data_IF_481864610469
#
_entry.id   IF_481864610469
#
_cell.length_a   1.000
_cell.length_b   1.000
_cell.length_c   1.000
_cell.angle_alpha   90.00
_cell.angle_beta   90.00
_cell.angle_gamma   90.00
#
_symmetry.space_group_name_H-M   'P 1'
#
loop_
_entity.id
_entity.type
_entity.pdbx_description
1 polymer ?
#
# COMPACT_ATOMS: atom_id res chain seq x y z
N UNK A 1 -0.53 -14.84 -37.62
CA UNK A 1 -0.12 -13.59 -36.86
C UNK A 1 -1.76 -13.36 -36.61
N UNK A 2 -2.02 -13.04 -35.45
CA UNK A 2 -3.11 -13.01 -35.11
C UNK A 2 -3.09 -11.53 -34.39
N UNK A 3 -2.20 -11.19 -34.03
CA UNK A 3 -1.23 -10.06 -33.10
C UNK A 3 -1.33 -8.64 -33.34
N UNK A 4 -2.86 -8.09 -33.13
CA UNK A 4 -3.55 -6.53 -33.64
C UNK A 4 -4.66 -6.69 -32.28
N UNK A 5 -5.69 -7.52 -31.95
CA UNK A 5 -6.70 -7.63 -31.59
C UNK A 5 -6.52 -7.59 -29.96
N UNK A 6 -5.85 -8.32 -29.56
CA UNK A 6 -5.99 -8.65 -27.99
C UNK A 6 -5.79 -7.59 -27.13
N UNK A 7 -5.13 -6.74 -27.36
CA UNK A 7 -5.02 -5.58 -26.61
C UNK A 7 -6.18 -4.36 -26.25
N UNK A 8 -7.18 -4.85 -27.64
CA UNK A 8 -7.83 -3.65 -27.52
C UNK A 8 -9.24 -3.92 -26.63
N UNK A 9 -9.39 -5.64 -27.28
CA UNK A 9 -10.22 -6.86 -26.01
C UNK A 9 -9.82 -6.47 -24.96
N UNK A 10 -8.97 -6.77 -24.54
CA UNK A 10 -8.55 -6.58 -23.33
C UNK A 10 -8.84 -5.07 -22.32
N UNK A 11 -8.35 -4.17 -23.38
CA UNK A 11 -8.75 -2.80 -23.19
C UNK A 11 -10.59 -2.79 -22.23
N UNK A 12 -11.19 -2.96 -23.59
CA UNK A 12 -12.76 -3.00 -23.06
C UNK A 12 -13.40 -3.90 -22.02
N UNK A 13 -12.59 -5.50 -22.18
CA UNK A 13 -13.05 -6.25 -21.16
C UNK A 13 -12.56 -5.97 -19.69
N UNK A 14 -11.40 -4.36 -19.57
CA UNK A 14 -11.07 -4.16 -18.26
C UNK A 14 -12.19 -3.15 -17.82
N UNK A 15 -12.40 -1.93 -19.00
CA UNK A 15 -13.30 -0.88 -18.49
C UNK A 15 -14.62 -1.65 -18.59
N UNK A 16 -15.33 -2.62 -19.19
CA UNK A 16 -16.41 -3.31 -18.77
C UNK A 16 -16.73 -3.60 -17.60
N UNK A 17 -15.82 -4.63 -16.84
CA UNK A 17 -15.72 -5.23 -16.14
C UNK A 17 -15.53 -4.54 -14.61
N UNK A 18 -14.71 -3.49 -14.62
CA UNK A 18 -14.63 -2.32 -13.63
C UNK A 18 -15.37 -1.31 -13.29
N UNK A 19 -16.11 -0.93 -14.34
CA UNK A 19 -17.82 -0.20 -14.65
C UNK A 19 -18.53 -0.95 -14.01
N UNK A 20 -18.71 -2.47 -14.33
CA UNK A 20 -20.02 -3.12 -13.91
C UNK A 20 -19.65 -3.30 -12.30
N UNK A 21 -18.26 -3.78 -12.09
CA UNK A 21 -18.06 -3.68 -10.70
C UNK A 21 -18.71 -2.56 -9.96
N UNK A 22 -18.03 -1.38 -9.99
CA UNK A 22 -18.24 0.17 -9.75
C UNK A 22 -19.93 0.48 -8.94
N UNK A 23 -20.59 -0.10 -10.21
CA UNK A 23 -21.96 0.37 -10.18
C UNK A 23 -22.90 -1.20 -9.59
N UNK A 24 -22.88 -2.42 -10.02
CA UNK A 24 -23.53 -3.32 -9.56
C UNK A 24 -22.40 -4.50 -9.45
N UNK A 25 -21.79 -4.82 -8.86
CA UNK A 25 -20.57 -6.37 -8.60
C UNK A 25 -21.76 -7.65 -9.12
N UNK A 26 -23.10 -7.41 -8.86
CA UNK A 26 -24.00 -8.67 -8.71
C UNK A 26 -24.17 -9.58 -10.09
N UNK A 27 -24.05 -8.22 -10.89
CA UNK A 27 -23.83 -8.28 -12.55
C UNK A 27 -22.31 -9.33 -13.45
N UNK A 28 -21.30 -9.35 -12.37
CA UNK A 28 -20.26 -9.69 -12.48
C UNK A 28 -20.46 -11.43 -13.62
N UNK A 29 -21.71 -11.88 -12.67
CA UNK A 29 -21.77 -13.54 -12.91
C UNK A 29 -21.67 -13.97 -14.13
N UNK A 30 -21.99 -12.91 -14.94
CA UNK A 30 -22.14 -13.84 -16.40
C UNK A 30 -20.60 -14.21 -16.86
N UNK A 31 -19.34 -13.39 -16.19
CA UNK A 31 -18.29 -13.05 -17.18
C UNK A 31 -17.30 -14.30 -16.59
N UNK A 32 -17.95 -14.87 -15.21
CA UNK A 32 -17.15 -16.82 -15.04
C UNK A 32 -17.99 -17.66 -14.93
N UNK A 33 -17.43 -18.72 -14.84
CA UNK A 33 -17.89 -19.72 -15.50
C UNK A 33 -17.85 -20.63 -13.79
N UNK A 34 -18.25 -22.23 -13.67
CA UNK A 34 -18.36 -23.30 -12.94
C UNK A 34 -16.94 -23.17 -12.64
N UNK A 35 -16.00 -23.39 -13.54
CA UNK A 35 -14.07 -23.36 -13.27
C UNK A 35 -13.41 -22.44 -13.03
N UNK A 36 -14.22 -21.08 -13.48
CA UNK A 36 -13.22 -19.58 -12.93
C UNK A 36 -12.93 -19.73 -11.24
N UNK A 37 -11.74 -19.80 -11.26
CA UNK A 37 -11.02 -19.35 -9.70
C UNK A 37 -10.60 -17.81 -9.26
N UNK A 38 -11.63 -17.16 -8.20
CA UNK A 38 -11.00 -15.95 -8.01
C UNK A 38 -9.89 -16.17 -6.91
N UNK A 39 -9.00 -15.21 -6.88
CA UNK A 39 -8.14 -15.02 -5.60
C UNK A 39 -8.14 -13.98 -5.09
N UNK A 40 -8.94 -13.84 -3.62
CA UNK A 40 -9.17 -12.41 -3.44
C UNK A 40 -8.20 -11.79 -1.90
N UNK A 41 -7.09 -11.39 -1.95
CA UNK A 41 -6.56 -11.25 -0.66
C UNK A 41 -5.93 -12.67 -0.14
N UNK A 42 -5.14 -13.59 -0.83
CA UNK A 42 -5.13 -15.04 -0.54
C UNK A 42 -5.97 -15.86 -0.35
N UNK A 43 -7.12 -15.58 -0.55
CA UNK A 43 -8.70 -16.42 -0.29
C UNK A 43 -9.04 -16.36 -1.94
N UNK A 44 -8.88 -18.03 -1.72
CA UNK A 44 -9.03 -18.79 -3.09
C UNK A 44 -10.97 -19.39 -3.33
N UNK A 45 -12.09 -18.97 -4.56
CA UNK A 45 -12.76 -19.06 -4.59
C UNK A 45 -13.15 -19.86 -5.70
N UNK A 46 -13.70 -21.00 -5.92
CA UNK A 46 -13.91 -22.00 -7.38
C UNK A 46 -15.90 -21.69 -7.68
N UNK A 47 -15.74 -21.10 -8.44
CA UNK A 47 -16.89 -21.25 -9.33
C UNK A 47 -17.73 -20.16 -9.50
N UNK A 48 -18.32 -19.62 -10.82
CA UNK A 48 -18.99 -18.13 -10.79
C UNK A 48 -19.68 -17.72 -9.96
N UNK A 49 -20.69 -18.72 -9.43
CA UNK A 49 -22.02 -18.12 -8.16
C UNK A 49 -21.03 -17.87 -6.57
N UNK A 50 -20.06 -18.60 -6.33
CA UNK A 50 -19.40 -18.47 -4.96
C UNK A 50 -18.70 -16.95 -5.22
N UNK A 51 -18.24 -16.69 -6.60
CA UNK A 51 -17.12 -15.81 -6.54
C UNK A 51 -18.24 -14.08 -6.89
N UNK A 52 -19.34 -14.64 -7.36
CA UNK A 52 -20.38 -13.33 -7.21
C UNK A 52 -20.50 -13.05 -5.66
N UNK A 53 -20.81 -14.00 -4.98
CA UNK A 53 -21.40 -14.31 -3.47
C UNK A 53 -20.14 -13.30 -2.66
N UNK A 54 -18.71 -13.90 -2.93
CA UNK A 54 -17.91 -13.47 -2.22
C UNK A 54 -17.42 -11.68 -2.80
N UNK A 55 -17.78 -11.42 -3.81
CA UNK A 55 -17.47 -9.85 -4.24
C UNK A 55 -18.28 -9.00 -3.59
N UNK A 56 -19.67 -9.56 -3.70
CA UNK A 56 -20.93 -8.96 -2.78
C UNK A 56 -20.82 -8.41 -1.78
N UNK A 57 -20.15 -9.49 -0.82
CA UNK A 57 -20.03 -9.76 0.57
C UNK A 57 -19.18 -8.93 0.75
N UNK A 58 -18.47 -8.15 0.14
CA UNK A 58 -17.03 -7.94 0.68
C UNK A 58 -17.80 -6.35 1.53
N UNK A 59 -17.26 -6.25 2.02
CA UNK A 59 -17.34 -5.18 3.41
C UNK A 59 -17.11 -3.55 3.06
N UNK A 60 -17.97 -2.89 1.78
CA UNK A 60 -17.97 -1.74 1.37
C UNK A 60 -19.30 -1.47 0.25
N UNK A 61 -20.14 -0.18 0.18
CA UNK A 61 -21.07 -0.03 -0.24
C UNK A 61 -21.38 0.80 -1.60
N UNK A 62 -19.76 1.65 -2.21
CA UNK A 62 -19.47 2.23 -3.35
C UNK A 62 -17.99 1.96 -2.98
N UNK A 63 -17.76 1.61 -4.49
CA UNK A 63 -16.18 1.62 -4.99
C UNK A 63 -16.02 1.76 -6.16
N UNK A 64 -15.05 2.79 -6.36
CA UNK A 64 -14.51 3.58 -8.29
C UNK A 64 -13.50 2.59 -8.39
N UNK A 65 -13.14 2.04 -9.36
CA UNK A 65 -12.16 1.68 -9.93
C UNK A 65 -11.23 3.06 -10.75
N UNK A 66 -9.70 3.54 -10.54
CA UNK A 66 -9.14 4.06 -11.20
C UNK A 66 -7.56 2.99 -11.85
N UNK A 67 -7.77 2.99 -12.68
CA UNK A 67 -6.81 1.99 -13.94
C UNK A 67 -5.53 2.89 -13.97
N UNK A 68 -4.56 3.05 -13.40
CA UNK A 68 -3.23 3.14 -13.67
C UNK A 68 -2.38 2.92 -14.71
N UNK A 69 -2.23 1.57 -14.70
CA UNK A 69 -1.59 0.63 -15.59
C UNK A 69 -2.29 -0.27 -16.17
N UNK A 70 -2.36 -0.78 -17.67
CA UNK A 70 -2.70 -1.72 -17.55
C UNK A 70 -1.66 -2.68 -18.84
N UNK A 71 -1.65 -3.82 -18.64
CA UNK A 71 -0.54 -4.74 -19.83
C UNK A 71 -1.46 -6.27 -20.32
N UNK A 72 -1.32 -6.48 -21.47
CA UNK A 72 -1.90 -7.51 -22.08
C UNK A 72 -0.77 -8.51 -22.97
N UNK A 73 -1.00 -9.52 -22.44
CA UNK A 73 -0.35 -10.58 -24.03
C UNK A 73 -1.06 -11.79 -24.20
N UNK A 74 -1.17 -12.28 -25.21
CA UNK A 74 -1.03 -13.63 -25.61
C UNK A 74 -1.20 -14.45 -24.18
N UNK A 75 -1.91 -15.15 -23.68
CA UNK A 75 -1.45 -16.14 -22.69
C UNK A 75 -1.44 -17.75 -22.98
N UNK A 76 -2.31 -17.90 -24.07
CA UNK A 76 -2.43 -19.64 -24.72
C UNK A 76 -1.75 -19.51 -26.53
N UNK A 77 -2.06 -20.56 -27.24
CA UNK A 77 -2.43 -20.75 -28.83
C UNK A 77 -3.61 -21.03 -29.13
N UNK A 78 -4.72 -20.92 -28.30
CA UNK A 78 -6.10 -20.76 -28.63
C UNK A 78 -6.49 -19.69 -28.27
N UNK A 79 -6.01 -18.60 -28.28
CA UNK A 79 -6.63 -17.21 -28.36
C UNK A 79 -6.62 -16.52 -26.76
N UNK A 80 -6.14 -17.36 -25.63
CA UNK A 80 -6.34 -16.70 -24.41
C UNK A 80 -5.37 -15.51 -24.22
N UNK A 81 -6.09 -14.80 -22.83
CA UNK A 81 -5.32 -13.19 -22.67
C UNK A 81 -5.10 -12.96 -21.34
N UNK A 82 -3.66 -12.83 -20.90
CA UNK A 82 -3.56 -12.56 -19.85
C UNK A 82 -3.21 -11.07 -19.39
N UNK A 83 -3.66 -10.49 -18.73
CA UNK A 83 -3.99 -8.98 -18.47
C UNK A 83 -3.42 -9.12 -17.38
N UNK A 84 -2.53 -7.70 -17.05
CA UNK A 84 -2.31 -7.31 -15.58
C UNK A 84 -2.75 -5.84 -15.48
N UNK A 85 -3.37 -5.20 -14.70
CA UNK A 85 -3.91 -4.01 -14.16
C UNK A 85 -3.51 -3.55 -12.77
N UNK A 86 -2.61 -2.46 -12.88
CA UNK A 86 -2.36 -1.85 -11.74
C UNK A 86 -3.39 -0.61 -11.58
N UNK A 87 -3.67 -0.51 -10.24
CA UNK A 87 -4.41 0.83 -9.88
C UNK A 87 -5.15 0.97 -8.45
N UNK A 88 -5.75 1.98 -8.67
CA UNK A 88 -6.31 2.29 -7.06
C UNK A 88 -7.81 1.82 -6.56
N UNK A 89 -8.40 1.75 -5.48
CA UNK A 89 -9.58 1.80 -5.55
C UNK A 89 -10.32 2.83 -4.70
N UNK A 90 -11.20 3.55 -4.89
CA UNK A 90 -11.89 4.88 -3.63
C UNK A 90 -12.88 4.21 -3.40
N UNK A 91 -13.15 4.06 -2.03
CA UNK A 91 -14.72 3.16 -1.49
C UNK A 91 -14.97 4.43 -0.50
N UNK A 92 -16.37 4.11 -0.84
CA UNK A 92 -17.26 4.74 0.05
C UNK A 92 -16.91 6.03 0.81
N UNK A 93 -16.93 7.23 -0.64
CA UNK A 93 -16.41 8.70 -0.49
C UNK A 93 -14.99 8.43 0.43
N UNK A 94 -14.19 7.22 1.33
CA UNK A 94 -13.00 7.72 1.62
C UNK A 94 -12.13 8.61 0.53
N UNK A 95 -11.55 9.89 1.22
CA UNK A 95 -10.82 10.45 0.54
C UNK A 95 -9.43 9.84 0.18
N UNK A 96 -8.97 8.53 0.39
CA UNK A 96 -8.29 8.03 0.19
C UNK A 96 -8.30 6.37 -0.80
N UNK A 97 -7.52 6.81 -1.91
CA UNK A 97 -7.57 5.08 -2.56
C UNK A 97 -6.69 4.45 -2.04
N UNK A 98 -6.67 2.96 -2.55
CA UNK A 98 -6.73 1.57 -2.45
C UNK A 98 -5.44 1.23 -3.66
N UNK A 99 -3.97 1.37 -3.22
CA UNK A 99 -3.56 0.99 -4.47
C UNK A 99 -3.77 -1.08 -4.43
N UNK A 100 -4.10 -1.14 -5.61
CA UNK A 100 -4.22 -2.62 -6.25
C UNK A 100 -3.34 -3.69 -7.45
N UNK A 101 -3.32 -4.24 -7.51
CA UNK A 101 -2.88 -4.70 -8.54
C UNK A 101 -3.91 -6.31 -8.59
N UNK A 102 -4.29 -6.64 -9.81
CA UNK A 102 -5.24 -7.54 -10.69
C UNK A 102 -4.66 -8.18 -11.98
N UNK A 103 -4.78 -9.61 -11.43
CA UNK A 103 -4.68 -10.29 -12.94
C UNK A 103 -5.79 -10.82 -13.68
N UNK A 104 -6.47 -11.12 -14.90
CA UNK A 104 -6.96 -11.74 -15.47
C UNK A 104 -6.74 -12.54 -16.51
N UNK A 105 -6.46 -14.15 -16.23
CA UNK A 105 -6.34 -14.54 -17.80
C UNK A 105 -8.05 -14.93 -18.22
N UNK A 106 -7.73 -14.29 -19.23
CA UNK A 106 -9.20 -14.44 -20.12
C UNK A 106 -8.94 -15.50 -20.98
N UNK A 107 -10.36 -16.64 -21.31
CA UNK A 107 -10.46 -17.58 -22.09
C UNK A 107 -11.48 -17.59 -22.92
N UNK A 108 -11.29 -18.25 -24.77
CA UNK A 108 -12.44 -17.36 -25.45
C UNK A 108 -13.35 -18.43 -24.90
N UNK A 109 -15.07 -18.36 -25.33
CA UNK A 109 -15.92 -18.95 -25.13
C UNK A 109 -16.75 -18.33 -26.21
N UNK A 110 -17.69 -19.35 -27.16
CA UNK A 110 -18.73 -18.74 -28.03
C UNK A 110 -18.99 -17.64 -29.07
N UNK A 111 -17.81 -17.02 -28.91
CA UNK A 111 -17.56 -15.53 -29.51
C UNK A 111 -17.22 -14.59 -28.57
N UNK A 112 -16.88 -14.57 -27.34
CA UNK A 112 -17.26 -13.61 -26.34
C UNK A 112 -15.65 -14.58 -25.58
N UNK A 113 -15.52 -13.57 -23.74
CA UNK A 113 -14.19 -14.29 -23.52
C UNK A 113 -15.05 -14.11 -21.69
N UNK A 114 -14.45 -15.25 -21.20
CA UNK A 114 -14.95 -15.31 -19.63
C UNK A 114 -13.12 -15.36 -19.12
N UNK A 115 -13.69 -15.12 -17.70
CA UNK A 115 -12.38 -14.75 -17.12
C UNK A 115 -11.71 -16.43 -16.13
N UNK A 116 -11.39 -17.02 -16.68
CA UNK A 116 -10.79 -18.36 -16.10
C UNK A 116 -9.85 -18.19 -14.71
N UNK A 117 -9.07 -17.35 -14.94
CA UNK A 117 -8.58 -16.77 -13.81
C UNK A 117 -8.44 -15.37 -13.15
N UNK A 118 -8.91 -15.11 -11.87
CA UNK A 118 -8.92 -13.68 -11.35
C UNK A 118 -7.69 -13.77 -9.83
N UNK A 119 -6.73 -12.88 -10.10
CA UNK A 119 -6.20 -12.68 -8.76
C UNK A 119 -5.61 -11.25 -8.40
N UNK A 120 -5.99 -11.29 -7.22
CA UNK A 120 -6.54 -9.64 -6.87
C UNK A 120 -6.09 -9.31 -5.31
N UNK A 121 -4.92 -8.67 -5.28
CA UNK A 121 -4.38 -7.96 -4.54
C UNK A 121 -4.03 -6.69 -4.75
N UNK A 122 -4.47 -6.19 -2.83
CA UNK A 122 -4.26 -5.45 -2.36
C UNK A 122 -2.63 -4.44 -2.10
N UNK A 123 -2.26 -3.79 -2.98
CA UNK A 123 -0.26 -3.21 -2.44
C UNK A 123 -0.64 -2.50 -1.02
N UNK A 124 -0.27 -2.94 -0.21
CA UNK A 124 0.28 -2.57 1.12
C UNK A 124 1.78 -1.73 0.71
N UNK A 125 1.94 -0.83 0.69
CA UNK A 125 3.29 -0.09 1.36
C UNK A 125 3.29 -0.48 2.76
N UNK A 126 4.61 -1.82 2.95
CA UNK A 126 5.23 -1.86 4.41
C UNK A 126 5.94 -0.58 4.08
N UNK A 127 5.69 0.41 5.34
CA UNK A 127 6.76 1.64 5.43
C UNK A 127 7.65 1.07 5.84
N UNK A 128 9.30 1.60 5.20
CA UNK A 128 10.39 2.01 6.13
C UNK A 128 9.87 2.34 7.87
N UNK A 129 9.15 2.85 7.53
CA UNK A 129 8.87 3.71 9.03
C UNK A 129 8.26 2.83 10.00
N UNK A 130 7.91 1.48 9.83
CA UNK A 130 7.33 0.38 10.46
C UNK A 130 8.47 -0.03 11.33
N UNK A 131 9.36 -0.43 10.51
CA UNK A 131 10.54 -0.73 10.54
C UNK A 131 11.66 -0.29 11.26
N UNK A 132 11.28 1.40 11.20
CA UNK A 132 12.26 2.19 11.92
C UNK A 132 11.37 2.33 13.43
N UNK A 133 9.97 1.99 13.60
CA UNK A 133 9.35 2.13 15.18
C UNK A 133 10.14 0.67 15.84
N UNK A 134 9.92 -0.66 15.07
CA UNK A 134 10.26 -1.77 15.80
C UNK A 134 11.69 -1.64 16.44
N UNK A 135 12.73 -1.29 15.34
CA UNK A 135 14.14 -1.29 15.44
C UNK A 135 14.30 -0.09 16.47
N UNK A 136 13.81 0.63 16.76
CA UNK A 136 13.55 2.16 17.72
C UNK A 136 13.51 1.34 18.62
N UNK A 137 12.25 0.73 18.85
CA UNK A 137 11.74 -0.11 20.97
C UNK A 137 13.33 -0.80 21.04
N UNK A 138 13.59 -1.81 20.07
CA UNK A 138 14.49 -2.89 20.44
C UNK A 138 15.10 -2.25 20.78
N UNK A 139 16.41 -1.42 19.59
CA UNK A 139 17.57 -1.31 19.97
C UNK A 139 17.86 -0.48 21.60
N UNK A 140 16.44 0.62 21.13
CA UNK A 140 16.52 1.90 22.82
C UNK A 140 16.76 1.12 23.58
N UNK A 141 15.98 -0.28 24.17
CA UNK A 141 15.70 -0.47 25.18
C UNK A 141 16.76 -1.23 25.27
N UNK A 142 17.65 -2.13 24.16
CA UNK A 142 18.96 -3.20 24.46
C UNK A 142 19.88 -2.18 25.01
N UNK A 143 20.20 -1.11 24.65
CA UNK A 143 21.09 0.09 24.83
C UNK A 143 20.51 0.92 26.19
N UNK A 144 19.86 0.91 26.91
CA UNK A 144 19.31 1.34 28.16
C UNK A 144 20.46 0.56 29.42
N UNK A 145 20.83 -0.25 29.37
CA UNK A 145 21.63 -1.08 30.48
C UNK A 145 23.25 -0.87 29.99
N UNK A 146 23.38 -0.10 29.50
CA UNK A 146 24.72 0.43 29.40
C UNK A 146 25.45 1.80 30.19
N UNK A 147 26.11 1.59 30.85
CA UNK A 147 26.64 2.77 32.27
C UNK A 147 26.97 3.72 31.44
N UNK A 148 27.18 4.07 30.25
CA UNK A 148 27.38 5.16 29.67
C UNK A 148 26.74 6.61 29.32
N UNK A 149 26.93 7.41 28.80
CA UNK A 149 26.91 8.96 27.68
C UNK A 149 25.58 8.33 26.88
N UNK A 150 26.01 6.70 26.30
CA UNK A 150 24.83 6.15 25.53
C UNK A 150 23.46 6.02 25.99
N UNK A 151 22.72 5.99 26.91
CA UNK A 151 21.71 6.15 27.81
C UNK A 151 20.95 6.93 26.98
N UNK A 152 21.62 8.15 27.26
CA UNK A 152 20.81 9.84 26.46
C UNK A 152 20.21 9.59 24.98
N UNK A 153 21.73 8.79 23.92
CA UNK A 153 20.91 8.10 22.96
C UNK A 153 19.76 7.55 23.05
N UNK A 154 20.00 6.60 23.77
CA UNK A 154 18.74 5.23 23.93
C UNK A 154 17.44 5.99 24.09
N UNK A 155 17.64 6.93 25.31
CA UNK A 155 16.22 7.36 25.55
C UNK A 155 15.80 8.46 24.40
N UNK A 156 16.56 9.23 23.32
CA UNK A 156 16.36 9.74 22.39
C UNK A 156 15.84 8.68 21.27
N UNK A 157 16.38 7.27 21.33
CA UNK A 157 15.55 6.46 20.12
C UNK A 157 14.12 6.05 20.52
N UNK A 158 14.08 5.39 21.50
CA UNK A 158 12.89 5.37 22.38
C UNK A 158 11.51 6.75 22.18
N UNK A 159 12.05 7.80 22.55
CA UNK A 159 11.25 9.36 22.14
C UNK A 159 11.01 9.13 20.58
N UNK A 160 11.83 8.57 19.92
CA UNK A 160 11.41 9.32 18.50
C UNK A 160 11.25 8.06 17.99
N UNK A 161 11.03 6.81 18.12
CA UNK A 161 9.87 5.53 17.86
C UNK A 161 8.79 5.59 17.92
N UNK A 162 8.14 6.63 19.70
CA UNK A 162 6.90 6.89 19.78
C UNK A 162 6.74 8.22 18.98
N UNK A 163 7.17 9.20 18.75
CA UNK A 163 6.93 9.90 18.00
C UNK A 163 6.36 9.21 16.49
N UNK A 164 7.13 8.54 15.96
CA UNK A 164 7.11 7.77 14.65
C UNK A 164 5.95 7.27 14.39
N UNK A 165 5.38 6.35 15.70
CA UNK A 165 4.51 5.62 16.15
C UNK A 165 2.93 6.63 15.43
N UNK A 166 3.30 7.84 15.57
CA UNK A 166 1.96 8.71 15.31
C UNK A 166 2.34 9.47 14.19
N UNK A 167 3.78 9.32 13.55
CA UNK A 167 3.67 9.89 12.21
C UNK A 167 3.02 9.27 11.27
N UNK A 168 3.54 8.00 11.61
CA UNK A 168 3.52 6.68 10.00
C UNK A 168 1.56 6.08 10.66
N UNK A 169 1.35 6.42 11.92
CA UNK A 169 0.19 5.75 12.31
C UNK A 169 -0.96 7.18 12.22
N UNK A 170 -1.75 7.81 11.30
CA UNK A 170 -2.61 8.72 11.63
C UNK A 170 -3.87 8.58 12.34
N UNK A 171 -3.96 6.90 12.31
CA UNK A 171 -5.38 6.57 13.07
C UNK A 171 -4.97 6.32 14.91
N UNK A 172 -3.82 6.06 14.91
CA UNK A 172 -3.76 6.43 16.44
C UNK A 172 -3.85 7.91 17.13
N UNK A 173 -3.85 9.27 16.24
CA UNK A 173 -4.17 10.64 16.60
C UNK A 173 -6.01 10.40 16.98
N UNK A 174 -6.70 9.73 16.42
CA UNK A 174 -7.83 9.71 16.15
C UNK A 174 -8.76 9.10 17.45
N UNK A 175 -7.78 7.51 17.79
CA UNK A 175 -8.04 6.51 18.58
C UNK A 175 -7.27 7.00 20.29
N UNK A 176 -6.50 7.80 20.39
CA UNK A 176 -5.60 8.28 21.78
C UNK A 176 -6.03 9.53 22.02
N UNK A 177 -6.97 9.54 22.93
CA UNK A 177 -7.04 10.80 24.01
C UNK A 177 -5.33 11.98 24.17
N UNK A 178 -5.61 12.29 22.66
CA UNK A 178 -3.99 13.47 22.98
C UNK A 178 -4.68 14.25 22.62
N UNK A 179 -3.94 15.24 23.16
CA UNK A 179 -3.39 16.74 23.42
C UNK A 179 -4.12 17.36 22.12
N UNK A 180 -5.09 18.39 21.76
CA UNK A 180 -5.18 19.23 20.27
C UNK A 180 -3.83 19.85 19.90
N UNK A 181 -2.89 20.10 21.03
CA UNK A 181 -1.64 20.74 20.49
C UNK A 181 -0.69 19.52 19.88
N UNK A 182 -0.31 18.44 20.62
CA UNK A 182 0.14 17.19 20.07
C UNK A 182 -0.31 17.07 18.74
N UNK A 183 -1.80 16.80 18.83
CA UNK A 183 -2.19 16.75 17.39
C UNK A 183 -1.93 17.92 15.94
N UNK A 184 -1.92 19.08 16.32
CA UNK A 184 -1.60 20.04 15.62
C UNK A 184 0.32 20.05 15.19
N UNK A 185 0.96 19.41 16.37
CA UNK A 185 2.26 19.09 15.96
C UNK A 185 2.24 17.82 15.31
N UNK A 186 1.73 17.12 15.53
CA UNK A 186 2.29 15.70 14.49
C UNK A 186 1.46 15.77 13.20
N UNK A 187 0.83 16.58 12.73
CA UNK A 187 0.23 16.84 11.60
C UNK A 187 0.95 18.36 10.64
N UNK A 188 2.14 18.40 11.24
CA UNK A 188 3.03 18.63 10.87
C UNK A 188 4.07 18.10 9.82
N UNK A 189 4.07 16.56 10.07
CA UNK A 189 4.88 16.16 9.72
C UNK A 189 4.03 14.72 8.89
N UNK A 190 3.24 15.55 7.88
CA UNK A 190 1.84 14.46 7.03
C UNK A 190 3.07 14.47 5.60
N UNK A 191 3.55 15.37 4.65
CA UNK A 191 4.14 15.81 3.97
C UNK A 191 5.96 15.36 3.79
N UNK A 192 6.04 14.64 2.61
CA UNK A 192 7.14 13.49 2.14
C UNK A 192 8.42 14.84 2.87
N UNK A 193 8.35 15.52 2.42
CA UNK A 193 9.61 16.55 2.79
C UNK A 193 9.74 16.96 4.38
N UNK A 194 8.47 17.03 4.98
CA UNK A 194 8.81 16.80 6.73
C UNK A 194 9.10 15.90 7.05
N UNK A 195 8.76 14.29 6.54
CA UNK A 195 9.13 13.08 6.93
C UNK A 195 10.37 13.05 6.25
N UNK A 196 10.96 13.18 5.38
CA UNK A 196 12.23 13.14 5.13
C UNK A 196 13.17 13.90 6.35
N UNK A 197 13.13 15.48 6.71
CA UNK A 197 13.48 15.98 7.65
C UNK A 197 13.57 15.46 8.83
N UNK A 198 12.46 15.08 9.31
CA UNK A 198 12.25 14.44 10.99
C UNK A 198 12.92 13.41 10.66
N UNK A 199 12.89 12.53 9.96
CA UNK A 199 13.75 10.81 9.67
C UNK A 199 15.12 11.34 9.53
N UNK A 200 15.74 11.90 8.99
CA UNK A 200 16.65 12.76 8.80
C UNK A 200 17.54 13.17 10.07
N UNK A 201 16.98 14.37 10.71
CA UNK A 201 17.42 14.51 11.98
C UNK A 201 17.00 13.43 12.83
N UNK A 202 16.09 12.55 12.59
CA UNK A 202 16.15 11.62 14.11
C UNK A 202 17.61 10.38 13.42
N UNK A 203 18.12 10.08 12.52
CA UNK A 203 19.11 9.56 11.99
C UNK A 203 20.44 10.10 12.24
N UNK A 204 20.87 11.49 12.12
CA UNK A 204 21.88 12.20 12.67
C UNK A 204 21.75 12.17 14.16
N UNK A 205 20.49 12.46 14.93
CA UNK A 205 21.01 12.27 16.21
C UNK A 205 21.84 10.46 16.81
N UNK A 206 21.16 9.64 15.96
CA UNK A 206 21.87 8.40 16.27
C UNK A 206 23.26 7.95 15.85
N UNK A 207 23.65 8.70 14.33
CA UNK A 207 25.17 8.99 14.58
C UNK A 207 25.79 9.23 15.26
N UNK A 208 25.71 10.40 15.68
CA UNK A 208 26.31 11.22 16.84
C UNK A 208 26.93 10.41 18.41
N UNK A 209 26.10 9.16 18.21
CA UNK A 209 26.41 7.88 19.48
C UNK A 209 27.66 7.82 19.16
N UNK A 210 28.08 7.55 17.86
CA UNK A 210 29.12 7.30 17.62
C UNK A 210 30.70 7.66 18.07
N UNK A 211 30.48 9.30 18.45
CA UNK A 211 31.32 9.97 18.80
C UNK A 211 31.53 9.45 20.57
N UNK A 212 30.76 8.38 21.22
CA UNK A 212 30.97 7.87 22.58
C UNK A 212 31.47 6.45 22.28
N UNK A 213 30.78 6.01 21.56
CA UNK A 213 31.78 4.67 21.10
C UNK A 213 30.31 3.80 19.91
N UNK A 214 30.86 2.94 19.55
CA UNK A 214 30.27 1.63 18.83
C UNK A 214 29.23 1.23 19.62
N UNK A 215 28.09 0.89 19.16
CA UNK A 215 26.84 0.47 19.61
C UNK A 215 25.51 -0.25 18.56
N UNK A 216 24.83 -0.83 18.96
CA UNK A 216 23.73 -1.47 17.75
C UNK A 216 22.80 -0.17 17.17
N UNK A 217 23.16 1.19 17.96
CA UNK A 217 22.15 2.58 17.72
C UNK A 217 22.70 2.59 16.17
N UNK A 218 23.72 2.25 15.33
CA UNK A 218 24.29 2.61 14.08
C UNK A 218 22.95 2.11 12.93
N UNK A 219 22.40 0.69 13.31
CA UNK A 219 21.84 0.28 12.77
C UNK A 219 20.49 0.85 12.58
N UNK A 220 19.62 1.68 13.89
CA UNK A 220 18.51 2.51 13.63
C UNK A 220 19.30 3.59 13.25
N UNK A 221 20.32 4.64 13.01
CA UNK A 221 20.65 5.50 11.99
C UNK A 221 20.81 4.91 10.79
N UNK A 222 21.45 4.03 10.40
CA UNK A 222 21.25 3.81 8.88
C UNK A 222 19.76 2.88 8.58
N UNK A 223 18.85 2.75 9.32
CA UNK A 223 17.59 2.47 8.83
C UNK A 223 17.11 3.69 8.45
N UNK A 224 17.06 4.68 9.53
CA UNK A 224 16.44 5.76 10.02
C UNK A 224 16.73 6.58 8.55
N UNK A 225 17.91 7.15 7.91
CA UNK A 225 18.67 7.17 7.18
C UNK A 225 17.91 7.12 6.04
N UNK A 226 17.94 6.09 5.28
CA UNK A 226 17.33 5.03 4.29
C UNK A 226 15.85 5.25 3.97
N UNK A 227 14.66 5.30 4.96
CA UNK A 227 13.59 5.69 5.08
C UNK A 227 13.77 7.36 4.94
N UNK A 228 14.39 8.13 5.72
CA UNK A 228 14.74 9.78 4.81
C UNK A 228 14.76 10.23 3.72
N UNK A 229 15.96 9.08 3.23
CA UNK A 229 15.87 9.54 1.69
C UNK A 229 14.84 8.73 0.91
N UNK A 230 14.10 7.62 1.38
CA UNK A 230 13.26 7.25 0.43
C UNK A 230 12.21 8.24 0.56
N UNK A 231 11.80 9.22 1.31
CA UNK A 231 11.11 10.48 1.73
C UNK A 231 11.28 11.26 1.20
N UNK A 232 12.47 11.87 1.25
CA UNK A 232 13.11 12.98 0.36
C UNK A 232 12.87 12.16 -1.39
N UNK A 233 13.49 11.54 -1.66
CA UNK A 233 12.96 10.82 -3.10
C UNK A 233 12.16 11.01 -3.52
N UNK A 234 10.77 10.40 -2.81
CA UNK A 234 9.61 10.94 -2.95
C UNK A 234 8.75 12.27 -2.82
N UNK A 235 9.69 12.88 -2.54
CA UNK A 235 8.94 14.21 -2.50
C UNK A 235 9.65 14.92 -3.95
N UNK A 236 11.27 14.62 -4.17
CA UNK A 236 11.77 15.30 -5.65
C UNK A 236 11.08 14.84 -6.80
N UNK A 237 10.44 13.65 -6.53
CA UNK A 237 9.60 13.27 -7.50
C UNK A 237 8.01 13.76 -7.64
N UNK A 238 8.16 14.40 -6.72
CA UNK A 238 6.37 14.92 -6.60
C UNK A 238 5.54 13.61 -6.18
N UNK A 239 5.70 12.52 -5.53
CA UNK A 239 4.98 12.02 -4.79
C UNK A 239 4.25 11.93 -3.66
N UNK A 240 2.85 12.38 -3.73
CA UNK A 240 2.06 12.02 -2.54
C UNK A 240 2.35 11.09 -1.59
N UNK A 241 2.83 10.85 -0.02
CA UNK A 241 2.56 10.01 0.93
C UNK A 241 1.69 8.96 0.38
N UNK A 242 1.96 7.63 0.33
CA UNK A 242 1.24 6.79 0.41
C UNK A 242 1.41 5.96 1.72
N UNK A 243 0.27 6.55 2.74
CA UNK A 243 0.22 5.81 3.74
C UNK A 243 -0.30 4.42 3.83
N UNK A 244 -0.30 3.30 4.49
CA UNK A 244 0.22 2.21 4.83
C UNK A 244 -1.93 1.70 5.34
N UNK A 245 -2.53 0.99 4.65
CA UNK A 245 -3.69 0.93 5.64
C UNK A 245 -3.78 -0.05 6.97
N UNK A 246 -2.93 -0.58 7.38
CA UNK A 246 -2.32 -1.56 8.79
C UNK A 246 -2.29 -0.47 9.84
N UNK A 247 -1.84 1.15 9.41
CA UNK A 247 -1.01 1.97 10.14
C UNK A 247 -2.05 3.40 10.02
N UNK A 248 -3.73 3.37 8.98
CA UNK A 248 -4.15 4.36 8.76
C UNK A 248 -3.58 5.45 8.54
N UNK A 249 -2.79 5.40 7.30
CA UNK A 249 -2.46 6.34 6.18
C UNK A 249 -3.05 6.45 4.85
N UNK A 250 -3.71 7.95 4.90
CA UNK A 250 -4.13 8.82 3.72
C UNK A 250 -2.79 7.93 2.47
N UNK A 251 -3.39 7.26 1.60
CA UNK A 251 -2.79 6.41 0.66
C UNK A 251 -2.93 7.55 -0.49
N UNK A 252 -2.09 7.92 -1.10
CA UNK A 252 -1.94 9.03 -2.57
C UNK A 252 -2.87 9.06 -3.17
N UNK A 253 -4.40 9.60 -2.61
CA UNK A 253 -4.72 10.70 -4.19
C UNK A 253 -4.24 12.03 -3.55
N UNK A 254 -3.62 12.24 -4.22
CA UNK A 254 -3.87 14.06 -4.70
C UNK A 254 -2.70 14.78 -5.80
N UNK A 255 -2.25 13.85 -6.94
CA UNK A 255 -1.47 14.05 -7.83
C UNK A 255 -1.81 13.37 -8.71
N UNK A 256 -2.82 13.51 -9.94
CA UNK A 256 -2.77 14.33 -11.16
C UNK A 256 -3.87 14.97 -11.53
N UNK A 257 -4.25 16.35 -11.64
CA UNK A 257 -5.12 16.70 -12.62
C UNK A 257 -4.24 17.18 -13.86
#
# INVERSE_FOLDING_TARGET
>A
MASANYEEIAKQFVEFYYKTFDSDRSQLGALYKDTSMLTFESSSTLGGPAIVEKLTGLPFQKVQHRVDTFDAQPSNTEGGILVLVTGALVVDEQPQPMNYTQVFNLLPSAGSYFVQNDVFKLIYAASLGVLCIILGFALGIANIFHLNALIAFSVILLCSAFLLIFIEVPLLLRICPTSSRFDAFVRRFTTNYMRALIYGAMSLAQWLSLIIGPSSLIAAAVVLLLAGLCYALAGLKNQDFVGSKTLGGQGVAQMIV
#
